data_IF_278327866987
#
_entry.id   IF_278327866987
#
_cell.length_a   1.000
_cell.length_b   1.000
_cell.length_c   1.000
_cell.angle_alpha   90.00
_cell.angle_beta   90.00
_cell.angle_gamma   90.00
#
_symmetry.space_group_name_H-M   'P 1'
#
loop_
_entity.id
_entity.type
_entity.pdbx_description
1 polymer ?
#
# COMPACT_ATOMS: atom_id res chain seq x y z
N UNK A 1 -6.15 -5.74 -10.25
CA UNK A 1 -6.17 -7.04 -8.97
C UNK A 1 -5.38 -8.10 -9.82
N UNK A 2 -5.47 -8.50 -10.69
CA UNK A 2 -4.62 -9.93 -11.46
C UNK A 2 -3.28 -9.43 -11.53
N UNK A 3 -2.55 -8.11 -12.04
CA UNK A 3 -1.48 -7.85 -12.23
C UNK A 3 -0.78 -7.72 -10.77
N UNK A 4 -1.91 -7.30 -9.50
CA UNK A 4 -1.27 -7.24 -8.44
C UNK A 4 -0.93 -8.77 -7.58
N UNK A 5 -1.62 -9.33 -7.42
CA UNK A 5 -1.91 -10.45 -7.24
C UNK A 5 -0.01 -11.27 -8.00
N UNK A 6 -0.06 -11.35 -9.28
CA UNK A 6 0.91 -11.81 -9.83
C UNK A 6 2.18 -11.55 -9.25
N UNK A 7 2.42 -10.24 -8.49
CA UNK A 7 3.52 -9.67 -8.22
C UNK A 7 3.81 -9.78 -6.79
N UNK A 8 2.63 -10.00 -5.92
CA UNK A 8 2.19 -10.27 -4.83
C UNK A 8 2.88 -11.89 -4.78
N UNK A 9 2.73 -12.70 -5.47
CA UNK A 9 2.55 -14.23 -5.27
C UNK A 9 1.78 -15.11 -5.21
N UNK A 10 0.61 -14.40 -4.75
CA UNK A 10 -1.06 -15.12 -4.78
C UNK A 10 -0.80 -15.67 -5.62
N UNK A 11 -0.79 -15.02 -7.18
CA UNK A 11 -1.32 -15.57 -8.65
C UNK A 11 -0.15 -16.30 -8.96
N UNK A 12 -0.39 -17.92 -9.58
CA UNK A 12 0.99 -18.00 -10.72
C UNK A 12 1.14 -17.70 -12.13
N UNK A 13 1.65 -17.27 -12.87
CA UNK A 13 1.59 -16.87 -14.37
C UNK A 13 1.76 -18.24 -15.21
N UNK A 14 0.80 -18.02 -16.18
CA UNK A 14 0.66 -19.03 -16.82
C UNK A 14 1.47 -19.73 -17.49
N UNK A 15 2.37 -18.33 -17.97
CA UNK A 15 4.00 -18.78 -18.27
C UNK A 15 4.83 -17.98 -18.00
N UNK A 16 6.14 -17.86 -18.10
CA UNK A 16 7.06 -17.24 -17.72
C UNK A 16 7.30 -17.34 -15.97
N UNK A 17 8.20 -16.03 -15.67
CA UNK A 17 8.29 -15.54 -14.36
C UNK A 17 8.05 -14.10 -13.55
N UNK A 18 7.73 -13.63 -12.53
CA UNK A 18 7.97 -12.48 -11.75
C UNK A 18 8.61 -12.49 -11.03
N UNK A 19 9.67 -11.42 -11.55
CA UNK A 19 10.69 -11.28 -10.25
C UNK A 19 10.58 -9.64 -10.15
N UNK A 20 10.71 -9.66 -8.48
CA UNK A 20 10.83 -8.39 -7.94
C UNK A 20 12.08 -7.91 -7.66
N UNK A 21 12.76 -6.62 -7.88
CA UNK A 21 14.00 -6.27 -7.41
C UNK A 21 13.91 -4.72 -7.10
N UNK A 22 14.67 -4.30 -5.71
CA UNK A 22 15.32 -3.26 -5.99
C UNK A 22 16.99 -2.79 -5.86
N UNK A 23 17.35 -2.34 -6.93
CA UNK A 23 18.68 -1.93 -7.19
C UNK A 23 19.71 -3.48 -6.85
N UNK A 24 19.20 -4.15 -7.33
CA UNK A 24 19.72 -5.73 -7.38
C UNK A 24 19.28 -6.74 -6.00
N UNK A 25 18.61 -6.20 -4.99
CA UNK A 25 18.53 -6.59 -3.71
C UNK A 25 17.14 -7.73 -4.45
N UNK A 26 16.81 -9.16 -4.32
CA UNK A 26 15.78 -10.10 -4.19
C UNK A 26 15.11 -10.29 -3.56
N UNK A 27 15.55 -10.42 -2.46
CA UNK A 27 14.73 -10.63 -1.39
C UNK A 27 14.41 -10.15 -0.19
N UNK A 28 12.65 -9.38 -0.67
CA UNK A 28 12.55 -8.10 -0.29
C UNK A 28 11.28 -8.55 0.26
N UNK A 29 11.12 -7.94 1.37
CA UNK A 29 9.42 -8.17 2.35
C UNK A 29 8.53 -7.17 1.32
N UNK A 30 7.52 -8.05 0.92
CA UNK A 30 6.95 -6.96 0.25
C UNK A 30 5.47 -7.14 0.91
N UNK A 31 4.62 -6.15 1.12
CA UNK A 31 3.34 -5.95 1.53
C UNK A 31 2.25 -5.80 0.65
N UNK A 32 1.09 -6.05 0.29
CA UNK A 32 -0.01 -6.23 -0.20
C UNK A 32 -1.63 -5.49 0.30
N UNK A 33 -1.79 -4.47 -0.43
CA UNK A 33 -3.27 -3.89 0.06
C UNK A 33 -4.11 -4.32 -1.08
N UNK A 34 -4.89 -5.01 -1.24
CA UNK A 34 -5.44 -5.69 -2.36
C UNK A 34 -6.58 -4.38 -2.52
N UNK A 35 -8.16 -4.98 -3.21
CA UNK A 35 -9.24 -3.80 -3.20
C UNK A 35 -10.41 -4.00 -2.14
N UNK A 36 -10.52 -5.21 -1.62
CA UNK A 36 -11.21 -5.35 -0.62
C UNK A 36 -10.40 -5.52 0.31
N UNK A 37 -9.74 -5.44 1.13
CA UNK A 37 -8.73 -6.02 2.19
C UNK A 37 -9.46 -5.61 3.48
N UNK A 38 -10.52 -5.70 3.59
CA UNK A 38 -11.45 -6.28 5.03
C UNK A 38 -11.36 -7.51 5.32
N UNK A 39 -11.01 -8.69 4.40
CA UNK A 39 -10.54 -9.66 5.12
C UNK A 39 -9.51 -9.88 6.53
N UNK A 40 -8.41 -8.84 6.34
CA UNK A 40 -7.34 -8.76 7.39
C UNK A 40 -7.33 -8.64 8.40
N UNK A 41 -8.69 -7.95 8.55
CA UNK A 41 -9.03 -7.59 9.99
C UNK A 41 -10.46 -8.48 10.60
N UNK A 42 -11.47 -8.55 9.52
CA UNK A 42 -13.27 -8.81 9.93
C UNK A 42 -12.89 -8.94 11.18
N UNK A 43 -12.89 -10.13 12.50
CA UNK A 43 -13.37 -10.01 13.58
C UNK A 43 -12.19 -9.61 14.68
N UNK A 44 -11.07 -9.20 14.41
CA UNK A 44 -10.43 -8.54 15.04
C UNK A 44 -11.16 -7.32 15.05
N UNK A 45 -10.38 -6.53 16.39
CA UNK A 45 -10.66 -5.31 16.92
C UNK A 45 -8.95 -4.69 16.04
N UNK A 46 -8.90 -3.00 15.83
CA UNK A 46 -7.52 -2.63 15.18
C UNK A 46 -7.06 -2.67 16.12
N UNK A 47 -6.94 -2.70 17.52
CA UNK A 47 -5.50 -2.78 18.71
C UNK A 47 -5.28 -4.68 18.82
N UNK A 48 -5.64 -4.80 18.72
CA UNK A 48 -5.79 -6.94 17.91
C UNK A 48 -4.40 -6.82 17.40
N UNK A 49 -5.15 -6.24 15.65
CA UNK A 49 -4.39 -6.04 14.27
C UNK A 49 -2.96 -5.81 14.88
N UNK A 50 -2.91 -4.20 15.26
CA UNK A 50 -1.58 -3.75 16.04
C UNK A 50 -0.96 -4.70 16.41
N UNK A 51 -1.03 -5.12 17.81
CA UNK A 51 -0.74 -5.95 18.66
C UNK A 51 0.25 -6.71 18.15
N UNK A 52 -0.91 -7.92 16.93
CA UNK A 52 -0.09 -9.06 16.22
C UNK A 52 0.84 -8.35 15.52
N UNK A 53 0.73 -7.72 14.98
CA UNK A 53 1.93 -7.06 13.76
C UNK A 53 3.05 -6.85 14.47
N UNK A 54 3.31 -6.09 15.83
CA UNK A 54 4.04 -5.61 16.90
C UNK A 54 4.47 -7.08 17.18
N UNK A 55 3.83 -7.74 17.48
CA UNK A 55 4.54 -9.17 18.45
C UNK A 55 5.57 -10.19 17.43
N UNK A 56 4.80 -9.79 16.40
CA UNK A 56 5.60 -10.60 15.09
C UNK A 56 6.60 -9.82 14.17
N UNK A 57 6.83 -8.86 15.08
CA UNK A 57 8.13 -7.45 14.43
C UNK A 57 7.95 -6.83 12.94
N UNK A 58 6.68 -7.11 12.60
CA UNK A 58 6.11 -6.78 11.29
C UNK A 58 6.12 -5.19 11.31
N UNK A 59 5.09 -4.60 12.39
CA UNK A 59 5.41 -3.10 12.91
C UNK A 59 6.61 -2.58 13.46
N UNK A 60 6.89 -1.21 12.86
CA UNK A 60 7.76 -1.02 14.21
C UNK A 60 6.93 -0.35 15.70
N UNK A 61 7.36 -0.30 16.32
CA UNK A 61 6.90 0.24 17.37
C UNK A 61 7.82 1.63 17.99
N UNK A 62 8.92 1.59 17.71
CA UNK A 62 8.84 2.82 17.53
C UNK A 62 8.14 3.90 17.00
N UNK A 63 7.31 3.62 15.94
CA UNK A 63 6.98 4.55 15.02
C UNK A 63 5.38 4.80 15.43
N UNK A 64 4.96 3.70 16.72
CA UNK A 64 3.71 4.14 17.06
C UNK A 64 2.60 5.74 17.36
N UNK A 65 3.61 6.68 18.01
CA UNK A 65 3.66 8.03 17.95
C UNK A 65 3.29 8.15 16.87
N UNK A 66 3.99 8.16 15.60
CA UNK A 66 3.76 8.70 13.90
C UNK A 66 3.03 8.03 13.32
N UNK A 67 2.14 6.66 13.96
CA UNK A 67 1.01 6.22 13.29
C UNK A 67 -0.45 6.80 13.43
N UNK A 68 -0.26 7.03 14.60
CA UNK A 68 -1.44 7.93 15.71
C UNK A 68 -1.16 9.24 15.00
N UNK A 69 -0.51 9.71 14.82
CA UNK A 69 -0.08 11.44 14.66
C UNK A 69 -0.99 11.70 12.75
N UNK A 70 -0.40 10.37 11.91
CA UNK A 70 -1.15 10.17 10.82
C UNK A 70 -2.52 9.96 10.60
N UNK A 71 -2.74 8.81 11.29
CA UNK A 71 -4.58 8.74 11.52
C UNK A 71 -5.37 10.06 11.98
N UNK A 72 -4.53 10.71 13.03
CA UNK A 72 -5.54 12.29 13.14
C UNK A 72 -5.63 13.23 11.88
N UNK A 73 -4.54 13.14 10.84
CA UNK A 73 -4.83 14.02 9.98
C UNK A 73 -5.71 13.35 9.05
N UNK A 74 -6.19 12.37 8.88
CA UNK A 74 -7.76 12.13 8.34
C UNK A 74 -8.83 11.69 9.02
N UNK A 75 -8.68 12.61 10.43
CA UNK A 75 -9.79 12.72 11.25
C UNK A 75 -9.78 11.46 11.57
N UNK A 76 -9.08 10.50 12.03
CA UNK A 76 -9.35 9.13 12.52
C UNK A 76 -8.64 8.93 14.23
N UNK A 77 -9.45 9.14 15.13
CA UNK A 77 -8.43 9.28 16.42
C UNK A 77 -8.37 7.53 16.72
N UNK A 78 -7.44 7.11 17.21
CA UNK A 78 -6.94 6.16 17.53
C UNK A 78 -7.71 5.59 18.94
N UNK A 79 -8.04 6.27 19.93
CA UNK A 79 -8.69 5.78 20.71
C UNK A 79 -10.21 5.39 20.54
N UNK A 80 -10.92 6.15 19.54
CA UNK A 80 -12.53 5.64 19.10
C UNK A 80 -12.38 4.68 18.21
N UNK A 81 -11.16 4.20 17.75
CA UNK A 81 -11.03 3.23 16.53
C UNK A 81 -10.77 1.79 17.20
N UNK A 82 -9.54 2.07 18.36
CA UNK A 82 -8.68 0.61 18.85
C UNK A 82 -9.66 -0.38 19.46
N UNK A 83 -11.18 -0.37 19.68
CA UNK A 83 -11.68 -1.58 20.01
C UNK A 83 -12.56 -1.59 19.32
N UNK A 84 -12.72 -1.19 18.14
CA UNK A 84 -13.68 -1.55 17.05
C UNK A 84 -13.39 -2.29 16.24
N UNK A 85 -13.84 -3.96 16.07
CA UNK A 85 -13.72 -4.85 14.96
C UNK A 85 -13.71 -3.58 13.55
N UNK A 86 -12.63 -4.76 12.45
CA UNK A 86 -13.17 -4.11 11.41
C UNK A 86 -14.36 -4.09 10.62
N UNK A 87 -15.28 -5.35 10.57
CA UNK A 87 -16.20 -4.82 10.00
C UNK A 87 -17.44 -3.83 10.73
N UNK A 88 -17.07 -3.42 12.31
CA UNK A 88 -17.64 -2.54 12.42
C UNK A 88 -17.37 -1.02 12.15
N UNK A 89 -16.19 -0.80 11.09
CA UNK A 89 -15.66 0.34 11.10
C UNK A 89 -16.30 0.67 9.43
N UNK A 90 -16.65 2.33 9.47
CA UNK A 90 -16.86 2.87 8.31
C UNK A 90 -15.16 2.61 7.51
N UNK A 91 -16.13 2.07 5.83
CA UNK A 91 -15.32 1.13 5.13
C UNK A 91 -13.83 2.35 4.75
N UNK A 92 -14.18 3.31 4.18
CA UNK A 92 -13.27 4.52 3.97
C UNK A 92 -12.36 4.81 5.28
N UNK A 93 -12.90 4.51 6.56
CA UNK A 93 -12.08 4.64 7.78
C UNK A 93 -11.01 3.58 7.71
N UNK A 94 -11.81 1.95 7.93
CA UNK A 94 -11.00 1.16 7.76
C UNK A 94 -9.54 0.83 6.84
N UNK A 95 -9.72 1.70 5.36
CA UNK A 95 -9.23 1.45 4.14
C UNK A 95 -8.14 2.32 4.43
N UNK A 96 -8.56 3.50 5.24
CA UNK A 96 -7.07 4.51 5.65
C UNK A 96 -6.38 4.15 6.85
N UNK A 97 -6.94 3.46 7.67
CA UNK A 97 -6.15 2.45 8.87
C UNK A 97 -5.15 1.42 8.20
N UNK A 98 -5.67 0.83 7.38
CA UNK A 98 -5.01 -0.36 7.02
C UNK A 98 -3.70 0.35 6.01
N UNK A 99 -4.25 1.04 5.34
CA UNK A 99 -2.98 1.81 4.24
C UNK A 99 -2.36 2.48 5.04
N UNK A 100 -2.40 3.04 6.38
CA UNK A 100 -1.67 3.93 6.76
C UNK A 100 -0.72 2.77 7.80
N UNK A 101 -1.51 1.71 8.32
CA UNK A 101 -1.13 0.52 9.26
C UNK A 101 0.30 0.18 8.42
N UNK A 102 0.19 -0.61 6.75
CA UNK A 102 0.98 -1.42 6.39
C UNK A 102 2.10 -0.41 6.25
N UNK A 103 2.02 0.84 6.11
CA UNK A 103 3.15 1.80 5.73
C UNK A 103 4.05 2.24 6.71
N UNK A 104 3.47 1.44 7.88
CA UNK A 104 4.10 1.66 9.43
C UNK A 104 4.96 0.37 9.35
N UNK A 105 4.46 -0.55 8.54
CA UNK A 105 5.43 -2.06 8.66
C UNK A 105 6.89 -1.74 7.90
N UNK A 106 7.24 -3.11 8.49
CA UNK A 106 8.75 -3.29 7.84
C UNK A 106 8.89 -4.05 6.30
N UNK A 107 8.05 -3.45 5.23
CA UNK A 107 8.22 -3.66 3.61
C UNK A 107 9.28 -2.86 2.77
N UNK A 108 9.86 -3.99 2.53
CA UNK A 108 10.80 -3.21 0.81
C UNK A 108 9.73 -2.27 -0.18
N UNK A 109 8.35 -3.22 -0.15
CA UNK A 109 7.88 -2.95 -1.33
C UNK A 109 6.21 -2.90 -0.57
N UNK A 110 5.63 -2.13 -0.96
CA UNK A 110 4.07 -2.01 -0.86
C UNK A 110 3.30 -1.95 -1.96
N UNK A 111 2.63 -3.19 -2.51
CA UNK A 111 2.07 -3.25 -3.41
C UNK A 111 0.26 -2.51 -3.08
N UNK A 112 -0.54 -1.33 -3.72
CA UNK A 112 -2.07 -1.03 -3.15
C UNK A 112 -2.43 -1.01 -4.67
N UNK A 113 -3.72 -2.12 -4.31
CA UNK A 113 -4.50 -2.29 -5.38
C UNK A 113 -5.83 -1.46 -5.15
N UNK A 114 -6.17 -0.17 -5.85
CA UNK A 114 -6.82 0.61 -6.45
C UNK A 114 -7.04 1.55 -4.87
N UNK A 115 -5.99 2.24 -4.36
CA UNK A 115 -5.90 2.51 -3.24
C UNK A 115 -6.96 3.84 -2.93
N UNK A 116 -7.69 4.29 -4.15
CA UNK A 116 -8.66 5.84 -3.39
C UNK A 116 -10.04 5.02 -3.81
N UNK A 117 -10.33 3.26 -3.97
CA UNK A 117 -11.88 3.27 -3.94
C UNK A 117 -12.34 4.06 -2.76
N UNK A 118 -13.61 3.87 -3.43
CA UNK A 118 -14.76 4.95 -2.12
C UNK A 118 -13.89 5.82 -1.31
N UNK A 119 -12.83 5.88 -1.23
CA UNK A 119 -12.74 8.04 -0.92
C UNK A 119 -13.14 9.16 -1.57
N UNK A 120 -13.65 10.24 -0.37
CA UNK A 120 -13.78 11.13 -1.09
C UNK A 120 -12.70 12.37 -1.41
N UNK A 121 -12.84 12.99 -2.11
CA UNK A 121 -11.97 14.06 -3.04
C UNK A 121 -11.01 14.02 -2.30
N UNK A 122 -11.12 15.03 -0.68
CA UNK A 122 -10.64 15.10 0.36
C UNK A 122 -9.31 14.63 0.92
N UNK A 123 -10.19 13.14 1.59
CA UNK A 123 -9.54 12.11 1.35
C UNK A 123 -8.06 11.58 0.65
N UNK A 124 -8.46 11.74 -0.25
CA UNK A 124 -7.52 11.39 -1.84
C UNK A 124 -6.62 12.11 -1.96
N UNK A 125 -7.01 13.85 -1.74
CA UNK A 125 -5.57 14.54 -1.92
C UNK A 125 -4.78 14.69 -0.34
N UNK A 126 -4.89 14.02 0.67
CA UNK A 126 -4.56 13.36 1.88
C UNK A 126 -3.89 12.61 1.50
N UNK A 127 -3.90 11.40 0.83
CA UNK A 127 -3.56 9.89 0.50
C UNK A 127 -2.51 10.37 -0.22
N UNK A 128 -2.67 11.44 -1.03
CA UNK A 128 -1.57 11.54 -2.17
C UNK A 128 -0.24 12.21 -1.62
N UNK A 129 -0.82 12.66 -0.76
CA UNK A 129 0.35 13.46 0.15
C UNK A 129 1.18 12.72 1.27
N UNK A 130 0.29 12.03 1.75
CA UNK A 130 1.00 10.79 2.72
C UNK A 130 1.47 9.13 2.03
N UNK A 131 1.17 9.05 1.04
CA UNK A 131 1.83 7.80 0.20
C UNK A 131 3.49 9.24 -0.03
N UNK A 132 3.53 10.04 -0.63
CA UNK A 132 4.47 10.73 -1.20
C UNK A 132 5.61 10.89 -0.08
N UNK A 133 4.89 11.10 1.27
CA UNK A 133 5.97 10.96 2.56
C UNK A 133 6.61 10.38 2.45
N UNK A 134 5.86 8.85 2.63
CA UNK A 134 6.09 7.58 2.38
C UNK A 134 7.18 6.85 1.66
N UNK A 135 7.38 7.88 0.44
CA UNK A 135 8.27 7.34 -0.86
C UNK A 135 9.62 7.77 -0.62
N UNK A 136 10.15 8.21 0.35
CA UNK A 136 11.47 8.34 0.92
C UNK A 136 12.41 7.10 1.84
N UNK A 137 11.22 6.35 2.11
CA UNK A 137 11.62 4.86 2.71
C UNK A 137 10.94 3.76 2.33
N UNK A 138 9.92 4.01 1.76
CA UNK A 138 9.00 2.66 0.71
C UNK A 138 8.89 2.46 -0.37
N UNK A 139 8.80 1.43 -1.28
CA UNK A 139 9.02 2.02 -2.42
C UNK A 139 6.83 1.01 -2.73
N UNK A 140 6.43 1.85 -3.44
CA UNK A 140 5.20 1.44 -4.49
C UNK A 140 4.74 1.06 -5.21
N UNK A 141 4.20 -0.16 -5.19
CA UNK A 141 3.63 -0.36 -6.85
C UNK A 141 1.91 0.20 -6.86
N UNK A 142 1.18 0.65 -7.22
CA UNK A 142 0.08 1.60 -7.64
C UNK A 142 -0.70 0.75 -8.58
N UNK A 143 -1.41 0.14 -8.57
CA UNK A 143 -2.88 -0.76 -9.30
C UNK A 143 -3.86 -0.05 -9.27
N UNK A 144 -4.25 0.70 -10.46
CA UNK A 144 -5.60 2.04 -10.36
C UNK A 144 -6.14 2.01 -11.62
N UNK A 145 -7.61 2.43 -11.42
CA UNK A 145 -8.21 3.23 -12.76
C UNK A 145 -8.48 4.90 -12.81
N UNK A 146 -7.35 4.92 -11.35
CA UNK A 146 -7.96 6.47 -11.10
C UNK A 146 -6.82 7.11 -11.68
N UNK A 147 -6.27 7.43 -13.32
CA UNK A 147 -5.42 8.37 -13.90
C UNK A 147 -4.51 9.10 -13.21
N UNK A 148 -5.57 10.28 -12.72
CA UNK A 148 -5.20 11.56 -12.53
C UNK A 148 -4.27 11.40 -11.12
N UNK A 149 -4.94 10.48 -10.17
CA UNK A 149 -3.97 10.41 -9.18
C UNK A 149 -2.53 9.33 -9.41
N UNK A 150 -2.59 8.18 -9.99
CA UNK A 150 -1.15 7.81 -10.52
C UNK A 150 -0.21 8.83 -11.21
N UNK A 151 -0.81 9.85 -12.26
CA UNK A 151 -0.09 10.63 -12.81
C UNK A 151 0.48 11.45 -11.78
N UNK A 152 0.13 11.92 -10.77
CA UNK A 152 0.20 12.63 -9.49
C UNK A 152 0.97 12.70 -8.67
N UNK A 153 1.77 10.95 -8.55
CA UNK A 153 2.12 10.94 -7.50
C UNK A 153 2.84 9.31 -8.41
N UNK A 154 2.89 8.68 -9.41
CA UNK A 154 3.86 8.25 -9.85
C UNK A 154 4.69 8.39 -10.70
N UNK A 155 6.36 7.84 -10.44
CA UNK A 155 7.60 8.39 -11.14
C UNK A 155 7.43 7.83 -12.82
N UNK A 156 6.76 6.56 -13.34
CA UNK A 156 6.45 5.72 -13.90
C UNK A 156 5.35 5.33 -13.73
N UNK A 157 4.39 4.89 -14.94
CA UNK A 157 3.72 4.61 -15.75
C UNK A 157 3.31 3.35 -16.62
N UNK A 158 2.66 2.57 -16.70
CA UNK A 158 2.31 1.47 -17.47
C UNK A 158 0.75 1.24 -17.82
N UNK A 159 0.22 1.70 -18.61
CA UNK A 159 -0.72 1.17 -19.37
C UNK A 159 -0.95 -0.11 -19.92
N UNK A 160 -1.23 -1.48 -19.29
CA UNK A 160 -1.43 -2.49 -19.41
C UNK A 160 -2.62 -2.91 -20.46
N UNK A 161 -3.17 -1.69 -20.91
CA UNK A 161 -4.05 -2.08 -22.42
C UNK A 161 -3.65 -2.00 -23.54
N UNK A 162 -2.37 -0.81 -23.32
CA UNK A 162 -1.39 -0.26 -24.03
C UNK A 162 -0.41 -1.66 -24.42
N UNK A 163 -0.02 -2.40 -24.25
CA UNK A 163 1.31 -3.32 -23.90
C UNK A 163 0.82 -4.16 -24.67
N UNK A 164 1.35 -4.14 -26.02
CA UNK A 164 1.22 -5.39 -26.97
C UNK A 164 2.12 -6.37 -26.90
N UNK A 165 2.04 -7.77 -27.32
CA UNK A 165 2.92 -8.86 -26.26
C UNK A 165 3.91 -8.99 -26.60
N UNK A 166 4.84 -7.98 -26.69
CA UNK A 166 6.49 -8.04 -26.80
C UNK A 166 7.10 -6.59 -26.07
N UNK A 167 7.45 -7.92 -25.01
CA UNK A 167 8.72 -7.50 -24.24
C UNK A 167 8.48 -5.54 -23.77
N UNK A 168 8.07 -5.96 -22.34
CA UNK A 168 8.12 -4.64 -21.40
C UNK A 168 9.16 -5.02 -20.60
N UNK A 169 10.36 -3.95 -21.17
CA UNK A 169 11.42 -3.40 -20.29
C UNK A 169 11.50 -2.40 -19.25
N UNK A 170 11.27 -2.13 -18.25
CA UNK A 170 11.43 -1.42 -17.23
C UNK A 170 12.43 -0.78 -17.13
N UNK A 171 13.04 0.21 -17.49
CA UNK A 171 14.23 0.62 -17.11
C UNK A 171 14.21 2.19 -16.22
N UNK A 172 15.02 1.89 -14.89
CA UNK A 172 15.02 2.89 -14.00
C UNK A 172 16.08 4.09 -14.75
N UNK A 173 15.37 5.31 -14.52
CA UNK A 173 16.34 6.32 -15.28
C UNK A 173 17.34 6.30 -14.00
N UNK A 174 18.47 6.29 -14.68
CA UNK A 174 19.45 6.59 -13.92
C UNK A 174 19.53 8.34 -13.61
N UNK A 175 19.11 8.69 -12.17
CA UNK A 175 19.76 9.91 -11.40
C UNK A 175 20.72 10.52 -11.94
N UNK A 176 20.65 11.15 -13.13
CA UNK A 176 22.25 11.55 -12.90
C UNK A 176 22.18 12.88 -11.62
N UNK A 177 23.02 12.67 -10.97
CA UNK A 177 23.05 13.51 -9.92
C UNK A 177 23.96 14.98 -10.22
N UNK A 178 23.54 16.36 -10.45
CA UNK A 178 24.61 17.25 -10.68
C UNK A 178 25.72 17.36 -9.45
#
# INVERSE_FOLDING_TARGET
>A
TTFAGLCFGDLSPTSGKVDISISGKKDLNVGYLDQFPEHLILLKTTNELVTELKENQIFDSSLDRTFRKRLNRFGIQWDHISNTKGVDLPWAVLRIFLLILLCHCRFDVLILDEPTFGLGWDQRVKLRSFIRECMNHLHFMIVSHDKVFIRSICQQVIDLDELDSKHVRIREKETTKP
#
